data_IF_389301002467
#
_entry.id   IF_389301002467
#
_cell.length_a   1.000
_cell.length_b   1.000
_cell.length_c   1.000
_cell.angle_alpha   90.00
_cell.angle_beta   90.00
_cell.angle_gamma   90.00
#
_symmetry.space_group_name_H-M   'P 1'
#
loop_
_entity.id
_entity.type
_entity.pdbx_description
1 polymer ?
#
# COMPACT_ATOMS: atom_id res chain seq x y z
N UNK A 1 -25.17 2.60 -6.71
CA UNK A 1 -23.84 2.62 -7.63
C UNK A 1 -23.59 4.16 -8.09
N UNK A 2 -23.23 5.37 -8.31
CA UNK A 2 -23.23 6.14 -9.42
C UNK A 2 -21.83 5.50 -10.52
N UNK A 3 -22.83 5.72 -11.90
CA UNK A 3 -21.93 5.13 -12.70
C UNK A 3 -20.67 6.76 -13.66
N UNK A 4 -19.48 6.28 -13.63
CA UNK A 4 -18.70 7.76 -13.70
C UNK A 4 -18.58 7.12 -15.13
N UNK A 5 -18.86 8.69 -16.13
CA UNK A 5 -18.49 8.71 -17.59
C UNK A 5 -16.90 9.09 -17.94
N UNK A 6 -16.84 8.76 -18.65
CA UNK A 6 -15.22 9.13 -19.47
C UNK A 6 -15.15 10.69 -19.87
N UNK A 7 -14.39 11.68 -19.06
CA UNK A 7 -13.80 12.79 -20.43
C UNK A 7 -12.92 12.53 -21.15
N UNK A 8 -12.93 13.50 -22.64
CA UNK A 8 -12.13 13.32 -23.50
C UNK A 8 -10.94 14.69 -22.58
N UNK A 9 -9.32 14.15 -22.69
CA UNK A 9 -9.00 15.40 -22.52
C UNK A 9 -7.81 15.30 -23.35
N UNK A 10 -7.34 16.25 -24.81
CA UNK A 10 -6.77 16.10 -25.86
C UNK A 10 -6.90 14.67 -26.53
N UNK A 11 -6.07 13.99 -26.87
CA UNK A 11 -5.94 12.71 -27.47
C UNK A 11 -6.02 11.31 -26.13
N UNK A 12 -6.26 11.57 -24.70
CA UNK A 12 -6.38 11.03 -24.14
C UNK A 12 -8.11 10.82 -23.26
N UNK A 13 -8.18 9.99 -22.88
CA UNK A 13 -9.78 9.70 -21.93
C UNK A 13 -9.23 9.59 -20.44
N UNK A 14 -9.51 10.28 -19.99
CA UNK A 14 -9.87 10.48 -18.63
C UNK A 14 -11.35 10.00 -17.14
N UNK A 15 -10.89 9.04 -16.64
CA UNK A 15 -11.85 8.61 -15.86
C UNK A 15 -11.62 8.78 -14.02
N UNK A 16 -12.49 9.67 -13.89
CA UNK A 16 -12.96 10.34 -12.52
C UNK A 16 -12.83 8.79 -11.42
N UNK A 17 -11.83 9.07 -10.44
CA UNK A 17 -11.78 8.39 -9.02
C UNK A 17 -12.41 8.96 -8.16
N UNK A 18 -13.49 8.07 -7.55
CA UNK A 18 -14.24 8.86 -6.27
C UNK A 18 -13.18 9.87 -5.00
N UNK A 19 -13.20 10.89 -4.68
CA UNK A 19 -12.33 10.87 -3.46
C UNK A 19 -12.27 10.11 -1.85
N UNK A 20 -13.35 9.59 -2.15
CA UNK A 20 -13.44 8.48 -0.90
C UNK A 20 -11.70 7.01 -0.98
N UNK A 21 -11.66 7.37 -1.99
CA UNK A 21 -10.67 6.01 -2.23
C UNK A 21 -9.55 6.50 -2.17
N UNK A 22 -8.94 8.45 -1.05
CA UNK A 22 -8.23 8.69 -1.05
C UNK A 22 -6.54 8.21 -1.60
N UNK A 23 -6.85 8.04 -2.69
CA UNK A 23 -5.33 8.14 -4.11
C UNK A 23 -4.66 9.80 -3.95
N UNK A 24 -4.00 9.76 -3.79
CA UNK A 24 -2.79 10.99 -3.93
C UNK A 24 -2.47 11.64 -5.50
N UNK A 25 -2.38 12.46 -5.44
CA UNK A 25 -1.99 12.73 -6.82
C UNK A 25 -0.19 12.65 -7.53
N UNK A 26 -0.12 12.19 -8.12
CA UNK A 26 1.26 11.56 -8.57
C UNK A 26 1.15 9.92 -8.43
N UNK A 27 0.50 9.64 -8.09
CA UNK A 27 0.23 7.98 -8.09
C UNK A 27 0.05 7.42 -9.51
N UNK A 28 1.38 6.41 -9.49
CA UNK A 28 0.92 5.67 -11.13
C UNK A 28 0.28 4.11 -10.90
N UNK A 29 0.10 3.82 -12.00
CA UNK A 29 -0.98 3.02 -12.23
C UNK A 29 -0.43 2.27 -13.72
N UNK A 30 -0.22 0.75 -13.57
CA UNK A 30 -0.79 -0.66 -14.97
C UNK A 30 -1.80 -0.34 -14.86
N UNK A 31 -2.34 -0.14 -16.54
CA UNK A 31 -3.47 -0.51 -16.84
C UNK A 31 -3.22 -1.95 -17.50
N UNK A 32 -4.02 -2.83 -17.05
CA UNK A 32 -4.48 -4.19 -17.65
C UNK A 32 -5.93 -4.18 -18.84
N UNK A 33 -5.99 -4.57 -19.95
CA UNK A 33 -6.72 -5.23 -20.70
C UNK A 33 -7.66 -6.11 -20.46
N UNK A 34 -8.82 -6.52 -20.39
CA UNK A 34 -9.79 -7.53 -19.77
C UNK A 34 -10.99 -7.78 -20.54
N UNK A 35 -11.57 -8.96 -20.84
CA UNK A 35 -12.64 -9.47 -21.59
C UNK A 35 -13.77 -7.66 -21.35
N UNK A 36 -13.90 -7.49 -19.99
CA UNK A 36 -15.10 -7.57 -19.04
C UNK A 36 -14.82 -5.38 -19.07
N UNK A 37 -13.46 -4.91 -19.15
CA UNK A 37 -13.06 -3.59 -18.85
C UNK A 37 -11.60 -4.05 -18.85
N UNK A 38 -11.10 -2.90 -18.13
CA UNK A 38 -9.79 -2.05 -17.81
C UNK A 38 -10.09 -1.92 -16.57
N UNK A 39 -8.77 -2.77 -15.77
CA UNK A 39 -8.16 -3.01 -14.85
C UNK A 39 -7.26 -1.91 -14.17
N UNK A 40 -6.66 -1.24 -13.71
CA UNK A 40 -6.12 -0.36 -13.06
C UNK A 40 -5.29 -0.89 -11.62
N UNK A 41 -4.09 -1.53 -12.10
CA UNK A 41 -3.36 -1.84 -10.84
C UNK A 41 -2.11 -0.72 -10.34
N UNK A 42 -2.07 -0.49 -8.89
CA UNK A 42 -0.92 0.25 -8.81
C UNK A 42 0.40 -0.19 -9.11
N UNK A 43 0.91 0.51 -9.90
CA UNK A 43 2.40 0.68 -10.26
C UNK A 43 3.52 0.88 -9.08
N UNK A 44 3.88 -0.27 -8.89
CA UNK A 44 4.41 -0.81 -7.36
C UNK A 44 5.80 0.14 -7.69
N UNK A 45 6.22 1.53 -6.99
CA UNK A 45 7.01 1.92 -6.75
C UNK A 45 7.41 2.32 -5.42
N UNK A 46 6.98 1.59 -4.41
CA UNK A 46 6.98 1.11 -2.85
C UNK A 46 8.61 0.37 -2.40
N UNK A 47 9.64 1.33 -2.96
CA UNK A 47 10.57 0.95 -1.68
C UNK A 47 10.60 1.43 -0.42
N UNK A 48 9.63 1.43 0.01
CA UNK A 48 8.46 1.72 1.13
C UNK A 48 8.23 0.95 1.65
N UNK A 49 8.03 -0.42 1.22
CA UNK A 49 7.58 -1.91 1.12
C UNK A 49 8.91 -2.45 1.06
N UNK A 50 10.21 -2.08 0.36
CA UNK A 50 11.04 -2.98 0.21
C UNK A 50 11.98 -3.38 1.38
N UNK A 51 11.43 -4.53 2.54
CA UNK A 51 12.32 -4.94 3.44
C UNK A 51 13.54 -5.59 3.28
N UNK A 52 13.65 -5.76 2.04
CA UNK A 52 14.57 -7.40 1.05
C UNK A 52 16.04 -6.79 1.74
N UNK A 53 16.29 -6.02 1.90
CA UNK A 53 17.74 -5.55 2.68
C UNK A 53 18.22 -5.93 4.43
N UNK A 54 16.95 -5.37 5.24
CA UNK A 54 17.00 -5.23 6.17
C UNK A 54 16.72 -6.57 6.78
N UNK A 55 15.44 -7.60 6.19
CA UNK A 55 15.38 -8.67 6.13
C UNK A 55 16.29 -9.36 6.27
N UNK A 56 17.07 -9.69 5.20
CA UNK A 56 18.79 -10.15 4.90
C UNK A 56 19.69 -9.91 6.34
N UNK A 57 20.20 -8.56 6.36
CA UNK A 57 20.47 -8.07 7.22
C UNK A 57 20.42 -9.06 8.61
N UNK A 58 19.32 -8.44 9.16
CA UNK A 58 18.79 -9.43 10.06
C UNK A 58 18.99 -10.53 10.32
N UNK A 59 18.60 -11.51 9.45
CA UNK A 59 19.08 -12.99 9.65
C UNK A 59 21.13 -13.02 9.20
N UNK A 60 21.06 -12.56 8.51
CA UNK A 60 22.71 -12.61 8.56
C UNK A 60 23.13 -12.45 9.96
N UNK A 61 22.86 -11.40 10.56
CA UNK A 61 23.18 -10.88 12.14
C UNK A 61 22.91 -12.29 13.06
N UNK A 62 21.58 -12.80 12.99
CA UNK A 62 20.85 -14.21 13.61
C UNK A 62 22.02 -15.38 13.24
N UNK A 63 23.16 -15.51 12.18
CA UNK A 63 23.88 -16.33 12.09
C UNK A 63 23.35 -17.16 10.91
N UNK A 64 21.97 -16.83 10.12
CA UNK A 64 21.91 -17.74 9.01
C UNK A 64 22.43 -18.19 7.75
N UNK A 65 23.02 -18.66 7.30
CA UNK A 65 23.78 -18.86 6.06
C UNK A 65 23.03 -20.44 4.97
N UNK A 66 23.46 -19.91 3.44
CA UNK A 66 23.26 -21.11 2.52
C UNK A 66 21.46 -21.31 2.62
N UNK A 67 21.40 -22.40 2.18
CA UNK A 67 20.24 -22.71 2.14
C UNK A 67 19.31 -22.54 3.43
N UNK A 68 19.49 -22.36 4.79
CA UNK A 68 18.73 -21.82 5.82
C UNK A 68 18.44 -20.11 5.78
N UNK A 69 19.34 -19.60 5.11
CA UNK A 69 19.30 -18.09 5.07
C UNK A 69 18.13 -17.55 4.10
N UNK A 70 18.17 -18.50 3.04
CA UNK A 70 17.19 -18.60 1.84
C UNK A 70 15.92 -19.14 2.54
N UNK A 71 15.73 -19.99 3.38
CA UNK A 71 14.15 -20.41 3.65
C UNK A 71 13.46 -19.88 4.53
N UNK A 72 14.43 -18.67 5.57
CA UNK A 72 14.20 -17.74 6.88
C UNK A 72 13.87 -16.36 6.01
N UNK A 73 14.79 -16.41 4.87
CA UNK A 73 14.32 -15.08 4.24
C UNK A 73 12.62 -15.02 3.48
N UNK A 74 12.87 -16.60 2.97
CA UNK A 74 11.04 -16.52 1.93
C UNK A 74 10.07 -16.16 3.05
N UNK A 75 10.35 -16.84 4.34
CA UNK A 75 9.36 -17.10 5.47
C UNK A 75 9.18 -15.95 5.78
N UNK A 76 10.10 -14.86 6.66
CA UNK A 76 10.06 -13.46 6.79
C UNK A 76 9.18 -13.06 5.79
N UNK A 77 9.79 -12.53 4.74
CA UNK A 77 9.17 -12.07 3.65
C UNK A 77 7.48 -12.22 3.98
N UNK A 78 7.52 -13.28 3.48
CA UNK A 78 6.05 -13.65 3.50
C UNK A 78 5.15 -13.21 4.74
N UNK A 79 5.72 -13.30 6.20
CA UNK A 79 5.26 -13.43 7.07
C UNK A 79 4.83 -11.76 7.26
N UNK A 80 5.66 -10.86 6.90
CA UNK A 80 5.95 -9.47 6.72
C UNK A 80 4.91 -9.01 6.01
N UNK A 81 4.91 -9.17 5.21
CA UNK A 81 3.62 -8.69 3.74
C UNK A 81 1.85 -9.02 4.14
N UNK A 82 2.30 -10.11 4.93
CA UNK A 82 0.57 -10.95 5.55
C UNK A 82 0.48 -9.70 6.90
N UNK A 83 1.06 -9.45 7.67
CA UNK A 83 1.18 -8.53 8.79
C UNK A 83 0.81 -7.71 8.45
N UNK A 84 1.07 -6.72 7.74
CA UNK A 84 1.47 -5.02 7.40
C UNK A 84 -0.62 -4.91 7.50
N UNK A 85 -1.43 -5.37 6.48
CA UNK A 85 -2.24 -5.40 6.22
C UNK A 85 -3.45 -5.63 7.49
N UNK A 86 -2.98 -6.42 8.17
CA UNK A 86 -3.87 -6.49 9.34
C UNK A 86 -3.52 -5.41 10.76
N UNK A 87 -2.26 -5.04 11.01
CA UNK A 87 -2.13 -4.16 11.26
C UNK A 87 -2.69 -2.62 11.03
N UNK A 88 -2.38 -2.51 9.27
CA UNK A 88 -3.54 -1.03 9.09
C UNK A 88 -4.76 -1.12 9.69
N UNK A 89 -5.08 -2.61 9.53
CA UNK A 89 -6.98 -2.90 9.62
C UNK A 89 -6.88 -2.75 11.39
N UNK A 90 -6.12 -3.09 12.14
CA UNK A 90 -6.06 -3.16 13.90
C UNK A 90 -6.06 -1.56 14.40
N UNK A 91 -5.08 -0.54 13.36
CA UNK A 91 -5.24 0.59 13.88
C UNK A 91 -6.54 1.52 13.17
N UNK A 92 -7.22 1.03 11.97
CA UNK A 92 -8.07 1.66 11.56
C UNK A 92 -9.32 1.37 12.88
N UNK A 93 -8.93 0.11 13.25
CA UNK A 93 -10.64 -0.35 14.68
C UNK A 93 -10.10 0.48 16.23
N UNK A 94 -8.76 0.85 16.72
CA UNK A 94 -8.35 0.92 18.00
C UNK A 94 -8.11 3.13 17.64
N UNK A 95 -7.94 3.60 16.10
CA UNK A 95 -8.06 4.37 16.59
C UNK A 95 -9.62 5.39 16.76
N UNK A 96 -9.38 6.02 17.81
CA UNK A 96 -10.40 6.95 18.26
C UNK A 96 -10.88 8.48 16.92
N UNK A 97 -11.96 8.27 16.60
CA UNK A 97 -12.15 9.26 16.04
C UNK A 97 -12.55 10.67 16.96
N UNK A 98 -11.43 10.82 16.93
CA UNK A 98 -11.47 12.45 17.45
C UNK A 98 -11.09 12.98 16.17
N UNK A 99 -11.91 14.39 16.41
CA UNK A 99 -11.69 15.32 15.64
C UNK A 99 -10.13 16.36 15.99
N UNK A 100 -9.69 16.91 14.33
CA UNK A 100 -8.94 17.48 14.69
C UNK A 100 -8.68 18.66 15.96
N UNK A 101 -9.64 19.04 15.87
CA UNK A 101 -9.90 20.13 17.34
C UNK A 101 -9.21 19.26 18.42
N UNK A 102 -10.00 18.69 18.85
CA UNK A 102 -9.67 17.96 20.21
C UNK A 102 -8.26 17.12 19.95
N UNK A 103 -7.87 16.59 18.76
CA UNK A 103 -6.52 16.40 18.99
C UNK A 103 -5.70 17.29 19.32
N UNK A 104 -5.47 18.01 18.85
CA UNK A 104 -4.64 19.68 18.60
C UNK A 104 -4.74 19.94 20.60
N UNK A 105 -6.10 20.07 21.32
CA UNK A 105 -6.40 20.18 23.05
C UNK A 105 -5.60 19.26 23.50
N UNK A 106 -5.54 18.41 22.93
CA UNK A 106 -5.10 16.86 23.70
C UNK A 106 -3.58 17.03 23.57
N UNK A 107 -2.72 17.44 22.50
CA UNK A 107 -1.37 17.37 22.59
C UNK A 107 -0.95 19.29 22.58
N UNK A 108 -1.71 19.64 22.98
CA UNK A 108 -1.16 20.92 23.74
C UNK A 108 -0.64 21.96 22.48
N UNK A 109 -1.43 21.68 21.10
CA UNK A 109 -1.27 22.56 20.06
C UNK A 109 -2.27 23.64 19.89
#
# INVERSE_FOLDING_TARGET
>A
MKNIKTKRSGDDITVTVPKSFNISSGVSFEPILTPNGIFYKFADKDDFWDFDADILTDLINQGYKGVELVKQFKQSKKSISSAIPKLAEEAKQTAQKTTKREFEREIGL
#
